data_IF_928512746949
#
_entry.id   IF_928512746949
#
_cell.length_a   1.000
_cell.length_b   1.000
_cell.length_c   1.000
_cell.angle_alpha   90.00
_cell.angle_beta   90.00
_cell.angle_gamma   90.00
#
_symmetry.space_group_name_H-M   'P 1'
#
loop_
_entity.id
_entity.type
_entity.pdbx_description
1 polymer ?
#
# COMPACT_ATOMS: atom_id res chain seq x y z
N UNK A 1 1.59 -6.09 12.59
CA UNK A 1 2.75 -5.73 11.06
C UNK A 1 2.21 -3.79 10.68
N UNK A 2 3.24 -3.29 10.32
CA UNK A 2 3.29 -1.69 9.74
C UNK A 2 2.12 -2.22 8.13
N UNK A 3 1.54 -0.83 7.98
CA UNK A 3 1.28 -1.00 6.62
C UNK A 3 1.24 0.24 6.01
N UNK A 4 1.14 0.18 4.21
CA UNK A 4 1.50 1.97 3.74
C UNK A 4 0.41 2.39 4.68
N UNK A 5 0.26 3.83 4.73
CA UNK A 5 -0.59 4.75 4.67
C UNK A 5 -1.09 4.99 3.60
N UNK A 6 -2.60 5.42 3.45
CA UNK A 6 -3.08 5.95 2.56
C UNK A 6 -3.74 7.16 2.89
N UNK A 7 -3.20 7.89 2.09
CA UNK A 7 -4.37 9.47 1.97
C UNK A 7 -5.29 9.47 1.35
N UNK A 8 -6.71 9.78 1.46
CA UNK A 8 -8.20 10.02 0.71
C UNK A 8 -8.48 11.22 0.69
N UNK A 9 -9.17 12.16 0.03
CA UNK A 9 -9.63 13.26 -0.39
C UNK A 9 -10.67 13.21 -1.20
N UNK A 10 -12.21 13.55 -0.75
CA UNK A 10 -13.00 13.74 -1.05
C UNK A 10 -13.32 15.19 -1.52
N UNK A 11 -13.28 15.74 -2.67
CA UNK A 11 -13.18 17.14 -3.61
C UNK A 11 -13.27 16.64 -4.68
N UNK A 12 -13.96 18.00 -4.94
CA UNK A 12 -14.21 18.35 -6.74
C UNK A 12 -13.00 18.79 -6.99
N UNK A 13 -12.57 19.39 -8.20
CA UNK A 13 -10.91 19.67 -8.75
C UNK A 13 -10.92 20.92 -8.62
N UNK A 14 -11.69 21.91 -8.42
CA UNK A 14 -12.06 23.51 -8.05
C UNK A 14 -11.37 23.63 -6.38
N UNK A 15 -12.12 22.71 -5.64
CA UNK A 15 -11.61 22.35 -4.64
C UNK A 15 -10.40 21.62 -4.26
N UNK A 16 -9.90 20.60 -5.26
CA UNK A 16 -8.80 20.28 -4.81
C UNK A 16 -7.11 21.57 -5.26
N UNK A 17 -7.45 22.17 -6.00
CA UNK A 17 -6.89 23.02 -6.79
C UNK A 17 -6.44 24.30 -5.85
N UNK A 18 -7.80 24.73 -5.09
CA UNK A 18 -7.18 26.14 -4.12
C UNK A 18 -6.81 25.40 -3.07
N UNK A 19 -6.81 23.67 -2.27
CA UNK A 19 -6.37 23.59 -1.59
C UNK A 19 -4.40 22.97 -1.85
N UNK A 20 -4.43 22.91 -3.02
CA UNK A 20 -3.11 22.90 -3.46
C UNK A 20 -2.23 24.39 -3.88
N UNK A 21 -3.61 25.30 -3.85
CA UNK A 21 -2.53 26.49 -4.30
C UNK A 21 -2.12 27.36 -2.71
N UNK A 22 -3.29 26.82 -1.61
CA UNK A 22 -2.97 26.82 0.06
C UNK A 22 -1.62 25.88 0.10
N UNK A 23 -1.54 24.86 -0.01
CA UNK A 23 -0.19 23.89 0.38
C UNK A 23 0.93 24.53 -0.84
N UNK A 24 0.82 25.12 -1.72
CA UNK A 24 2.07 25.58 -1.86
C UNK A 24 2.07 26.85 -1.62
N UNK A 25 1.53 27.77 -1.13
CA UNK A 25 1.69 29.16 -0.28
C UNK A 25 2.00 28.99 0.88
N UNK A 26 2.18 27.73 1.81
CA UNK A 26 1.99 27.27 3.12
C UNK A 26 3.73 26.79 3.21
N UNK A 27 4.54 27.52 3.28
CA UNK A 27 6.18 27.41 3.55
C UNK A 27 5.87 26.35 4.26
N UNK A 28 6.27 25.45 4.48
CA UNK A 28 6.69 24.06 5.14
C UNK A 28 8.05 23.91 4.83
N UNK A 29 9.05 23.99 5.38
CA UNK A 29 10.26 24.42 5.52
C UNK A 29 11.05 23.54 4.36
N UNK A 30 10.61 22.27 4.57
CA UNK A 30 11.21 21.41 3.39
C UNK A 30 10.20 20.63 2.54
N UNK A 31 9.28 21.01 2.13
CA UNK A 31 8.00 20.75 1.02
C UNK A 31 7.47 21.69 0.26
N UNK A 32 8.02 21.09 -1.06
CA UNK A 32 8.18 22.22 -2.16
C UNK A 32 7.02 22.20 -3.38
N UNK A 33 6.05 22.17 -4.22
CA UNK A 33 5.39 22.05 -5.33
C UNK A 33 6.43 21.60 -6.33
N UNK A 34 6.54 20.44 -7.34
CA UNK A 34 7.51 20.48 -8.02
C UNK A 34 6.48 19.94 -9.33
N UNK A 35 6.16 21.70 -10.35
CA UNK A 35 5.55 21.35 -11.26
C UNK A 35 5.66 20.85 -12.59
N UNK A 36 7.55 20.67 -12.68
CA UNK A 36 8.17 20.22 -13.88
C UNK A 36 7.87 18.90 -13.73
N UNK A 37 7.61 17.85 -12.44
CA UNK A 37 7.76 16.57 -11.99
C UNK A 37 5.97 16.36 -12.70
N UNK A 38 5.20 17.35 -12.66
CA UNK A 38 3.56 17.05 -12.72
C UNK A 38 3.90 17.03 -14.35
N UNK A 39 4.46 18.20 -15.26
CA UNK A 39 4.51 18.33 -16.56
C UNK A 39 5.15 16.67 -17.24
N UNK A 40 6.34 16.19 -16.95
CA UNK A 40 6.68 15.26 -17.30
C UNK A 40 6.21 14.05 -17.32
N UNK A 41 4.92 13.94 -16.02
CA UNK A 41 3.94 12.73 -15.58
C UNK A 41 3.24 13.02 -16.51
N UNK A 42 2.32 13.88 -16.95
CA UNK A 42 1.19 14.05 -17.61
C UNK A 42 1.53 14.30 -18.79
N UNK A 43 3.05 14.14 -19.78
CA UNK A 43 3.41 13.83 -20.95
C UNK A 43 3.47 12.65 -21.45
N UNK A 44 3.85 11.68 -20.33
CA UNK A 44 4.34 10.11 -20.72
C UNK A 44 2.65 9.68 -20.17
N UNK A 45 1.68 9.80 -20.07
CA UNK A 45 0.62 9.57 -19.21
C UNK A 45 -0.86 10.05 -20.59
N UNK A 46 0.55 10.82 -21.57
CA UNK A 46 -0.62 11.37 -22.96
C UNK A 46 -2.37 10.57 -22.75
N UNK A 47 -3.71 11.45 -22.87
CA UNK A 47 -4.53 10.48 -22.59
C UNK A 47 -5.56 10.04 -21.37
N UNK A 48 -4.56 10.20 -20.10
CA UNK A 48 -5.30 10.83 -19.11
C UNK A 48 -5.88 12.57 -18.73
N UNK A 49 -7.00 12.43 -18.40
CA UNK A 49 -7.58 13.63 -18.32
C UNK A 49 -7.77 14.12 -16.65
N UNK A 50 -6.79 12.78 -15.59
CA UNK A 50 -6.78 12.80 -14.28
C UNK A 50 -5.70 14.32 -14.15
N UNK A 51 -6.12 14.71 -12.89
CA UNK A 51 -5.09 16.18 -12.47
C UNK A 51 -4.28 15.20 -11.52
N UNK A 52 -2.63 15.62 -11.26
CA UNK A 52 -1.77 15.40 -10.68
C UNK A 52 -1.39 16.24 -10.07
N UNK A 53 -0.75 15.98 -9.23
CA UNK A 53 0.19 17.20 -8.60
C UNK A 53 1.07 16.60 -7.52
N UNK A 54 2.10 17.03 -7.64
CA UNK A 54 3.96 16.84 -7.19
C UNK A 54 4.34 17.80 -6.38
N UNK A 55 4.83 17.20 -5.44
CA UNK A 55 5.22 17.66 -3.64
C UNK A 55 6.51 16.71 -3.49
N UNK A 56 7.83 17.89 -3.56
CA UNK A 56 9.19 17.63 -3.48
C UNK A 56 9.66 17.87 -1.86
N UNK A 57 10.17 16.70 -0.89
CA UNK A 57 10.56 16.69 0.34
C UNK A 57 12.26 17.22 -0.04
N UNK A 58 12.77 18.21 0.42
CA UNK A 58 13.80 18.30 0.31
C UNK A 58 14.78 17.24 0.87
N UNK A 59 16.14 16.71 0.74
CA UNK A 59 16.98 16.65 1.49
C UNK A 59 18.08 17.08 2.40
N UNK A 60 18.46 16.82 3.39
CA UNK A 60 19.03 17.88 4.42
C UNK A 60 17.96 18.33 5.59
N UNK A 61 16.45 17.13 5.83
CA UNK A 61 15.86 17.22 7.19
C UNK A 61 16.08 15.89 7.94
N UNK A 62 15.46 15.27 8.60
CA UNK A 62 15.11 13.73 9.16
C UNK A 62 14.90 13.17 8.44
N UNK A 63 14.44 13.50 7.25
CA UNK A 63 13.45 12.82 6.39
C UNK A 63 14.42 12.80 5.20
N UNK A 64 14.31 11.52 4.12
CA UNK A 64 14.97 11.01 2.81
C UNK A 64 14.39 12.17 2.12
N UNK A 65 15.09 12.43 0.96
CA UNK A 65 14.47 13.38 -0.27
C UNK A 65 13.26 12.51 -1.26
N UNK A 66 12.25 12.83 -1.50
CA UNK A 66 11.04 11.95 -2.18
C UNK A 66 10.47 13.31 -3.05
N UNK A 67 9.21 12.08 -3.79
CA UNK A 67 8.80 12.99 -4.54
C UNK A 67 7.29 12.28 -4.15
N UNK A 68 6.35 13.13 -3.82
CA UNK A 68 4.66 12.43 -3.68
C UNK A 68 3.76 12.75 -4.69
N UNK A 69 2.96 11.91 -5.10
CA UNK A 69 2.17 12.48 -6.02
C UNK A 69 0.72 12.07 -5.18
N UNK A 70 -0.31 13.49 -5.65
CA UNK A 70 -1.70 13.30 -5.06
C UNK A 70 -2.52 13.43 -6.40
N UNK A 71 -3.23 12.57 -6.82
CA UNK A 71 -3.71 11.94 -7.96
C UNK A 71 -5.23 11.84 -7.86
N UNK A 72 -6.36 12.50 -8.66
CA UNK A 72 -7.33 12.20 -9.19
C UNK A 72 -7.78 10.50 -9.19
N UNK A 73 -8.23 9.83 -8.74
CA UNK A 73 -8.96 8.55 -8.48
C UNK A 73 -9.99 8.59 -9.06
N UNK A 74 -10.98 9.07 -9.16
CA UNK A 74 -12.65 9.17 -9.86
C UNK A 74 -13.21 10.65 -10.01
N UNK A 75 -14.43 10.27 -9.90
CA UNK A 75 -15.23 11.39 -9.91
C UNK A 75 -15.00 12.35 -7.81
N UNK A 76 -14.52 13.16 -8.11
CA UNK A 76 -14.63 13.80 -6.76
C UNK A 76 -13.60 13.08 -5.74
N UNK A 77 -12.69 12.07 -5.67
CA UNK A 77 -12.04 11.50 -4.93
C UNK A 77 -10.36 11.60 -5.45
N UNK A 78 -9.64 12.34 -4.73
CA UNK A 78 -7.84 12.39 -4.62
C UNK A 78 -7.29 11.41 -3.42
N UNK A 79 -6.25 10.62 -4.19
CA UNK A 79 -5.34 10.18 -3.51
C UNK A 79 -3.76 10.17 -3.62
N UNK A 80 -3.14 9.76 -2.27
CA UNK A 80 -1.65 10.11 -2.63
C UNK A 80 -1.27 8.47 -3.45
N UNK A 81 -0.93 8.41 -4.59
CA UNK A 81 -0.72 7.21 -5.22
C UNK A 81 0.55 6.72 -5.55
N UNK A 82 1.64 7.56 -4.94
CA UNK A 82 2.94 7.38 -4.50
C UNK A 82 3.63 7.98 -3.37
N UNK A 83 4.87 7.27 -3.16
CA UNK A 83 6.06 8.10 -2.82
C UNK A 83 6.93 7.36 -2.98
N UNK A 84 7.88 8.78 -3.72
CA UNK A 84 9.43 7.82 -4.61
C UNK A 84 10.53 8.80 -4.20
N UNK A 85 11.67 7.79 -3.40
CA UNK A 85 12.78 8.89 -3.30
C UNK A 85 13.26 9.41 -4.54
N UNK A 86 14.29 10.82 -4.28
CA UNK A 86 14.70 11.08 -5.54
C UNK A 86 16.36 10.68 -5.21
N UNK A 87 16.72 9.73 -4.66
CA UNK A 87 17.97 9.37 -4.73
C UNK A 87 17.80 7.98 -4.83
N UNK A 88 18.98 7.28 -5.42
CA UNK A 88 18.88 5.34 -5.56
C UNK A 88 18.57 4.77 -4.45
N UNK A 89 17.19 3.99 -4.71
CA UNK A 89 16.69 3.19 -3.77
C UNK A 89 15.12 2.92 -3.62
N UNK A 90 14.89 2.30 -2.68
CA UNK A 90 13.45 2.04 -2.44
C UNK A 90 13.09 2.79 -0.75
N UNK A 91 11.93 3.11 -1.07
CA UNK A 91 11.54 3.20 0.48
C UNK A 91 10.90 2.16 1.38
N UNK A 92 11.37 1.59 2.15
CA UNK A 92 11.13 0.99 3.54
C UNK A 92 9.49 1.27 3.69
N UNK A 93 8.47 0.74 4.47
CA UNK A 93 7.25 1.08 5.08
C UNK A 93 6.97 2.04 6.20
N UNK A 94 8.29 2.10 6.93
CA UNK A 94 8.65 3.41 7.90
C UNK A 94 8.89 4.47 7.53
N UNK A 95 9.62 4.41 6.43
CA UNK A 95 10.25 5.88 5.64
C UNK A 95 9.18 6.47 4.74
N UNK A 96 8.08 5.62 4.05
CA UNK A 96 7.11 5.74 3.74
C UNK A 96 6.19 6.32 4.10
N UNK A 97 5.58 5.65 5.36
CA UNK A 97 4.83 6.28 6.67
C UNK A 97 5.05 7.68 6.87
N UNK A 98 6.41 7.73 7.53
CA UNK A 98 7.02 8.74 7.88
C UNK A 98 6.89 9.99 6.49
N UNK A 99 7.55 9.62 5.82
CA UNK A 99 6.99 10.59 4.79
C UNK A 99 5.60 11.13 4.40
N UNK A 100 4.51 10.44 4.35
CA UNK A 100 3.55 10.64 3.82
C UNK A 100 2.59 11.50 5.19
N UNK A 101 2.89 11.28 6.75
CA UNK A 101 2.69 11.58 7.59
C UNK A 101 3.05 12.98 8.05
N UNK A 102 4.15 13.36 7.46
CA UNK A 102 4.71 15.03 7.73
C UNK A 102 4.52 15.60 6.82
N UNK A 103 4.42 14.69 5.51
CA UNK A 103 3.25 15.65 4.48
C UNK A 103 1.91 15.92 4.59
N UNK A 104 1.36 14.97 5.50
CA UNK A 104 0.20 15.32 6.01
C UNK A 104 -0.27 16.66 7.01
N UNK A 105 0.98 16.38 8.04
CA UNK A 105 0.94 17.55 9.18
C UNK A 105 1.20 18.68 8.63
N UNK A 106 2.56 18.72 7.74
CA UNK A 106 3.32 19.95 7.85
C UNK A 106 1.74 20.91 6.36
N UNK A 107 2.15 19.97 5.98
CA UNK A 107 1.32 20.69 4.43
C UNK A 107 -0.05 20.07 4.13
N UNK A 108 -0.77 19.33 4.05
CA UNK A 108 -1.93 19.12 3.90
C UNK A 108 -2.73 19.59 4.46
N UNK A 109 -3.22 18.77 6.04
CA UNK A 109 -4.08 19.08 7.17
C UNK A 109 -4.41 21.06 7.53
N UNK A 110 -3.31 21.87 7.39
CA UNK A 110 -3.11 23.36 7.35
C UNK A 110 -4.29 23.92 6.32
N UNK A 111 -3.36 23.36 4.85
CA UNK A 111 -4.62 23.71 3.30
C UNK A 111 -5.59 22.85 3.14
N UNK A 112 -6.07 22.06 4.05
CA UNK A 112 -7.21 21.30 3.24
C UNK A 112 -7.86 21.11 4.65
N UNK A 113 -7.98 21.91 5.22
CA UNK A 113 -8.66 21.53 6.95
C UNK A 113 -10.16 21.65 6.60
N UNK A 114 -10.63 22.43 5.70
CA UNK A 114 -12.02 22.63 5.41
C UNK A 114 -12.68 20.99 4.36
N UNK A 115 -11.74 20.59 3.84
CA UNK A 115 -12.26 19.07 3.21
C UNK A 115 -12.39 17.80 3.80
N UNK A 116 -13.14 17.03 3.18
CA UNK A 116 -13.54 15.87 4.14
C UNK A 116 -11.89 14.47 3.43
N UNK A 117 -11.28 14.20 4.36
CA UNK A 117 -10.32 13.38 4.30
C UNK A 117 -10.26 12.13 4.85
N UNK A 118 -9.54 11.45 4.82
CA UNK A 118 -8.85 9.90 5.63
C UNK A 118 -7.52 9.48 5.44
N UNK A 119 -6.59 9.70 6.42
CA UNK A 119 -5.55 8.86 6.29
C UNK A 119 -5.45 7.83 7.37
N UNK A 120 -5.39 6.52 6.62
CA UNK A 120 -5.24 5.29 6.84
C UNK A 120 -4.16 4.92 8.27
N UNK A 121 -4.28 4.57 9.19
CA UNK A 121 -3.53 3.50 10.13
C UNK A 121 -2.52 2.96 9.72
N UNK A 122 -0.84 2.84 10.35
CA UNK A 122 0.58 2.78 9.84
C UNK A 122 0.50 1.36 10.22
N UNK A 123 -0.45 0.59 11.17
CA UNK A 123 -0.42 -0.69 11.64
C UNK A 123 -1.80 -1.37 11.38
N UNK A 124 -2.19 -2.46 10.84
CA UNK A 124 -2.96 -3.46 10.85
C UNK A 124 -3.03 -4.77 11.42
N UNK A 125 -3.79 -4.64 12.23
CA UNK A 125 -4.49 -5.94 12.85
C UNK A 125 -4.47 -7.30 11.66
N UNK A 126 -4.04 -8.48 12.28
CA UNK A 126 -4.34 -9.77 11.19
C UNK A 126 -5.93 -10.07 11.00
N UNK A 127 -6.29 -9.44 12.40
CA UNK A 127 -7.72 -9.73 12.38
C UNK A 127 -8.72 -8.40 11.20
N UNK A 128 -7.82 -7.95 10.59
CA UNK A 128 -8.63 -6.69 9.85
C UNK A 128 -8.67 -7.26 8.50
N UNK A 129 -7.99 -8.77 8.10
CA UNK A 129 -8.11 -9.37 6.75
C UNK A 129 -8.54 -10.66 7.19
N UNK A 130 -8.75 -11.30 8.37
CA UNK A 130 -9.10 -12.58 8.32
C UNK A 130 -9.57 -13.01 9.82
N UNK A 131 -9.72 -13.86 9.37
CA UNK A 131 -10.59 -14.75 10.88
C UNK A 131 -9.79 -14.98 11.73
N UNK A 132 -9.99 -15.38 12.90
CA UNK A 132 -8.47 -15.91 14.12
C UNK A 132 -8.92 -17.72 13.31
N UNK A 133 -9.71 -18.01 12.88
CA UNK A 133 -9.94 -19.57 12.47
C UNK A 133 -8.56 -19.64 11.09
N UNK A 134 -8.56 -18.57 10.12
CA UNK A 134 -7.44 -18.64 9.04
C UNK A 134 -5.97 -17.94 9.55
N UNK A 135 -5.64 -17.50 10.99
CA UNK A 135 -4.34 -17.16 11.40
C UNK A 135 -4.46 -18.02 11.97
N UNK A 136 -5.17 -18.79 12.62
CA UNK A 136 -4.35 -19.60 13.11
C UNK A 136 -3.52 -21.00 12.23
N UNK A 137 -4.53 -21.22 11.37
CA UNK A 137 -3.66 -22.37 10.24
C UNK A 137 -2.15 -21.50 9.47
N UNK A 138 -2.41 -20.09 9.32
CA UNK A 138 -1.06 -19.53 8.89
C UNK A 138 -0.28 -19.36 9.79
N UNK A 139 -0.28 -19.22 10.96
CA UNK A 139 0.55 -19.55 12.32
C UNK A 139 1.01 -20.95 11.86
N UNK A 140 0.18 -21.76 11.69
CA UNK A 140 0.18 -23.23 12.36
C UNK A 140 1.60 -24.12 11.27
N UNK A 141 1.20 -23.11 9.96
CA UNK A 141 1.91 -23.37 8.61
C UNK A 141 3.03 -22.30 9.13
N UNK A 142 3.60 -21.38 9.49
CA UNK A 142 4.81 -20.30 9.81
C UNK A 142 5.72 -21.19 10.94
N UNK A 143 4.53 -21.89 11.74
CA UNK A 143 5.60 -21.94 13.31
C UNK A 143 5.96 -23.38 12.78
N UNK A 144 5.56 -24.60 11.92
CA UNK A 144 6.17 -25.97 11.41
C UNK A 144 6.46 -26.03 10.49
N UNK A 145 6.65 -25.26 9.86
CA UNK A 145 7.35 -25.52 8.32
C UNK A 145 8.92 -24.94 8.39
N UNK A 146 9.74 -25.47 8.11
CA UNK A 146 10.82 -25.15 8.13
C UNK A 146 10.67 -24.20 6.62
N UNK A 147 11.50 -22.92 7.17
CA UNK A 147 11.62 -21.74 6.45
C UNK A 147 12.02 -21.45 5.50
N UNK A 148 13.37 -22.53 5.20
CA UNK A 148 14.62 -22.20 4.16
C UNK A 148 13.77 -23.32 3.05
N UNK A 149 12.62 -23.78 2.73
CA UNK A 149 12.34 -24.97 2.43
C UNK A 149 11.31 -24.83 1.82
N UNK A 150 10.09 -23.58 1.89
CA UNK A 150 8.73 -23.50 1.86
C UNK A 150 7.86 -24.46 2.06
N UNK A 151 6.98 -24.64 1.35
CA UNK A 151 5.69 -25.46 1.33
C UNK A 151 6.42 -26.67 0.86
N UNK A 152 7.60 -26.97 0.59
CA UNK A 152 8.50 -27.90 -0.24
C UNK A 152 8.02 -29.34 0.55
N UNK A 153 7.55 -29.52 1.45
CA UNK A 153 7.40 -30.51 2.34
C UNK A 153 5.96 -31.45 2.52
N UNK A 154 5.64 -32.38 2.34
CA UNK A 154 4.33 -32.60 2.16
C UNK A 154 3.18 -32.50 3.69
N UNK A 155 3.74 -32.43 4.60
CA UNK A 155 2.96 -31.69 5.49
C UNK A 155 3.05 -30.24 5.82
N UNK A 156 4.13 -29.76 4.97
CA UNK A 156 3.67 -28.06 5.27
C UNK A 156 3.28 -27.53 3.98
N UNK A 157 3.14 -28.39 2.96
CA UNK A 157 1.64 -28.33 1.61
C UNK A 157 0.92 -28.59 1.96
N UNK A 158 -0.08 -29.00 2.88
CA UNK A 158 -1.07 -29.43 3.60
C UNK A 158 -1.76 -28.49 4.44
N UNK A 159 -0.52 -27.90 5.34
CA UNK A 159 -1.08 -26.89 6.22
C UNK A 159 -1.33 -25.44 5.40
N UNK A 160 -0.14 -25.42 4.26
CA UNK A 160 -0.22 -24.32 3.30
C UNK A 160 -1.58 -24.22 2.61
N UNK A 161 -1.98 -25.22 1.88
CA UNK A 161 -3.13 -25.38 0.85
C UNK A 161 -4.60 -25.40 1.97
N UNK A 162 -4.43 -25.97 3.17
CA UNK A 162 -5.18 -25.47 3.88
C UNK A 162 -5.77 -24.06 4.94
N UNK A 163 -4.84 -23.31 4.84
CA UNK A 163 -5.00 -22.22 5.17
C UNK A 163 -5.22 -21.30 3.86
N UNK A 164 -4.52 -21.20 2.50
CA UNK A 164 -5.17 -20.88 1.57
C UNK A 164 -6.80 -21.47 0.88
N UNK A 165 -7.02 -22.32 1.41
CA UNK A 165 -9.06 -22.53 1.08
C UNK A 165 -9.36 -21.80 2.13
N UNK A 166 -9.54 -21.89 2.85
CA UNK A 166 -9.67 -21.39 4.31
C UNK A 166 -10.10 -19.92 4.39
N UNK A 167 -8.94 -19.65 4.01
CA UNK A 167 -8.77 -18.01 3.35
C UNK A 167 -9.72 -17.63 2.02
N UNK A 168 -9.85 -18.43 0.61
CA UNK A 168 -10.60 -18.43 0.28
C UNK A 168 -12.14 -18.75 0.48
N UNK A 169 -12.72 -19.27 1.22
CA UNK A 169 -13.91 -19.48 1.73
C UNK A 169 -14.13 -18.57 2.49
N UNK A 170 -13.54 -18.26 3.54
CA UNK A 170 -13.77 -16.76 4.18
C UNK A 170 -14.23 -15.43 3.06
N UNK A 171 -13.43 -15.50 2.35
CA UNK A 171 -13.31 -14.28 1.15
C UNK A 171 -12.50 -13.02 1.86
N UNK A 172 -11.32 -13.69 2.51
CA UNK A 172 -10.75 -12.63 3.11
C UNK A 172 -9.93 -11.38 1.98
N UNK A 173 -9.68 -10.48 3.44
CA UNK A 173 -8.98 -9.51 2.44
C UNK A 173 -7.76 -8.99 1.84
N UNK A 174 -6.98 -9.85 2.50
CA UNK A 174 -5.57 -10.32 2.42
C UNK A 174 -5.31 -10.57 1.24
N UNK A 175 -3.99 -9.73 0.89
CA UNK A 175 -3.22 -9.75 -0.34
C UNK A 175 -2.17 -10.46 -0.58
N UNK A 176 -1.43 -10.63 -1.76
CA UNK A 176 -0.24 -11.55 -1.81
C UNK A 176 0.91 -10.79 -1.64
N UNK A 177 0.41 -9.24 -1.51
CA UNK A 177 1.58 -8.57 -1.18
C UNK A 177 1.96 -8.50 0.68
N UNK A 178 0.32 -8.22 1.19
CA UNK A 178 0.56 -7.84 2.45
C UNK A 178 1.07 -9.99 3.27
N UNK A 179 0.51 -10.64 2.64
CA UNK A 179 0.85 -11.80 3.12
C UNK A 179 2.49 -12.01 3.07
N UNK A 180 3.17 -11.36 1.62
CA UNK A 180 4.64 -11.81 1.85
C UNK A 180 5.27 -11.55 2.56
N UNK A 181 4.82 -9.80 3.03
CA UNK A 181 5.31 -9.01 3.58
C UNK A 181 5.21 -9.71 5.28
N UNK A 182 4.24 -10.58 5.53
CA UNK A 182 3.63 -10.67 6.91
C UNK A 182 4.78 -11.87 7.29
N UNK A 183 5.31 -12.80 6.18
CA UNK A 183 5.89 -13.84 6.35
C UNK A 183 7.06 -13.32 6.94
N UNK A 184 7.81 -12.43 6.10
CA UNK A 184 8.93 -11.50 6.19
C UNK A 184 8.98 -11.10 8.00
N UNK A 185 8.14 -10.11 8.17
CA UNK A 185 8.33 -9.24 9.17
C UNK A 185 7.81 -9.99 10.54
N UNK A 186 6.55 -10.81 10.65
CA UNK A 186 6.01 -11.69 11.83
C UNK A 186 6.89 -12.71 11.49
N UNK A 187 6.66 -13.87 10.67
CA UNK A 187 7.10 -14.75 10.16
C UNK A 187 8.57 -15.39 10.48
N UNK A 188 9.45 -13.98 9.92
CA UNK A 188 10.82 -14.30 9.72
C UNK A 188 11.67 -15.43 8.85
N UNK A 189 10.06 -15.77 7.83
CA UNK A 189 10.74 -16.23 6.29
C UNK A 189 11.84 -15.39 5.41
N UNK A 190 12.71 -15.70 4.92
CA UNK A 190 13.34 -15.25 3.81
C UNK A 190 12.73 -14.68 2.70
N UNK A 191 13.19 -13.63 2.27
CA UNK A 191 12.16 -13.17 0.97
C UNK A 191 12.08 -13.41 -0.04
N UNK A 192 12.63 -14.38 -0.65
CA UNK A 192 12.81 -15.43 -1.76
C UNK A 192 11.94 -16.35 -1.53
N UNK A 193 11.81 -16.63 -0.45
CA UNK A 193 10.85 -18.03 -0.29
C UNK A 193 9.08 -17.12 0.47
N UNK A 194 9.00 -16.26 0.99
CA UNK A 194 7.54 -15.36 1.37
C UNK A 194 7.50 -14.89 -0.22
N UNK A 195 8.20 -14.44 -1.08
CA UNK A 195 7.73 -14.12 -2.75
C UNK A 195 6.92 -15.64 -3.27
N UNK A 196 7.61 -16.62 -3.18
CA UNK A 196 7.03 -17.23 -3.92
C UNK A 196 5.92 -18.10 -2.84
N UNK A 197 5.79 -17.68 -1.88
CA UNK A 197 4.53 -18.15 -1.42
C UNK A 197 3.45 -17.27 -1.30
N UNK A 198 3.78 -16.05 -1.30
CA UNK A 198 2.47 -15.19 -2.10
C UNK A 198 2.06 -15.08 -3.62
N UNK A 199 2.88 -15.36 -4.35
CA UNK A 199 2.54 -15.48 -5.57
C UNK A 199 2.06 -17.28 -5.68
N UNK A 200 1.96 -17.98 -5.17
CA UNK A 200 0.80 -19.19 -5.08
C UNK A 200 -0.42 -18.78 -4.33
N UNK A 201 -0.11 -18.42 -3.33
CA UNK A 201 -1.55 -17.86 -2.47
C UNK A 201 -2.42 -17.22 -3.95
N UNK A 202 -1.79 -15.82 -4.30
CA UNK A 202 -2.81 -14.91 -5.59
C UNK A 202 -2.75 -16.09 -6.71
N UNK A 203 -2.29 -17.05 -7.35
CA UNK A 203 -2.57 -18.26 -8.05
C UNK A 203 -3.83 -18.96 -7.73
N UNK A 204 -3.68 -19.68 -6.35
CA UNK A 204 -4.51 -20.07 -6.21
C UNK A 204 -5.82 -19.69 -5.82
N UNK A 205 -5.77 -18.95 -5.19
CA UNK A 205 -7.41 -17.86 -4.79
C UNK A 205 -7.82 -17.26 -6.70
N UNK A 206 -7.03 -17.43 -7.07
CA UNK A 206 -7.59 -17.11 -8.88
C UNK A 206 -8.41 -18.39 -8.98
N UNK A 207 -7.50 -19.44 -8.93
CA UNK A 207 -7.74 -20.92 -9.60
C UNK A 207 -9.20 -21.04 -8.83
N UNK A 208 -9.49 -20.93 -7.36
CA UNK A 208 -10.57 -21.65 -6.49
C UNK A 208 -11.61 -20.35 -6.52
N UNK A 209 -11.56 -19.34 -7.06
CA UNK A 209 -12.36 -18.70 -7.23
C UNK A 209 -13.45 -18.98 -8.99
N UNK A 210 -12.78 -19.12 -9.87
CA UNK A 210 -12.42 -19.85 -11.10
C UNK A 210 -12.91 -20.64 -11.14
N UNK A 211 -12.63 -22.09 -10.34
CA UNK A 211 -13.45 -23.23 -9.71
C UNK A 211 -15.33 -23.10 -9.19
N UNK A 212 -15.10 -22.25 -8.49
CA UNK A 212 -16.36 -21.69 -7.91
C UNK A 212 -17.54 -21.37 -8.68
N UNK A 213 -17.19 -20.01 -10.15
CA UNK A 213 -17.92 -19.89 -11.10
C UNK A 213 -18.20 -20.83 -12.24
N UNK A 214 -17.44 -21.80 -12.62
CA UNK A 214 -18.05 -22.80 -13.24
C UNK A 214 -18.50 -24.08 -12.58
N UNK A 215 -18.51 -24.33 -11.19
CA UNK A 215 -19.97 -25.08 -10.55
C UNK A 215 -21.33 -24.58 -10.54
N UNK A 216 -21.40 -23.20 -10.74
CA UNK A 216 -22.41 -22.30 -11.08
C UNK A 216 -23.42 -22.54 -12.47
N UNK A 217 -22.63 -22.70 -13.46
CA UNK A 217 -23.05 -22.53 -14.65
C UNK A 217 -22.96 -23.95 -15.05
#
# INVERSE_FOLDING_TARGET
>A
MKVFRELFVEATREQMDEAVSQMTQSSAAHWSRDKEAETRVSTMSAGSTRRKYCFRCNTGTSLPGALLFLTEKGEQLFYVSNVIPTESGGFDVAEYNNLLLDFYNQVFRPAAHNLQHRLTEADVDLNEWMSESTQSLLAAFSDCANKSTGAAHPNDRARWLAFVVKAHEENCTLEAADLKRWLIEEGGWGEEIAAELAMEYSIAREVLGFAQTADVA
#
